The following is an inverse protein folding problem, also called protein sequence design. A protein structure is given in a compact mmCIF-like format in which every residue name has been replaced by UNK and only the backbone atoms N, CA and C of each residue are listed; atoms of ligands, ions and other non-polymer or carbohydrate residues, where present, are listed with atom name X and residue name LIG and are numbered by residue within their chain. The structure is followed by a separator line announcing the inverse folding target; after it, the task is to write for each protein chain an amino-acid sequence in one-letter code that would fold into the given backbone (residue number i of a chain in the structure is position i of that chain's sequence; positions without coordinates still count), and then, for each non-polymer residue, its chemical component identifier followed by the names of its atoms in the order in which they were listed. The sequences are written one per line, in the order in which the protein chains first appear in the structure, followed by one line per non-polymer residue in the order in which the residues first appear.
data_IF_109194270465
#
_entry.id   IF_109194270465
#
_cell.length_a   1.000
_cell.length_b   1.000
_cell.length_c   1.000
_cell.angle_alpha   90.00
_cell.angle_beta   90.00
_cell.angle_gamma   90.00
#
_symmetry.space_group_name_H-M   'P 1'
#
loop_
_entity.id
_entity.type
_entity.pdbx_description
1 polymer ?
#
# COMPACT_ATOMS: atom_id res chain seq x y z
N UNK A 1 -2.68 -4.90 -18.32
CA UNK A 1 -2.05 -5.55 -17.45
C UNK A 1 -2.44 -4.44 -16.07
N UNK A 2 -2.26 -5.52 -15.09
CA UNK A 2 -2.77 -5.10 -13.73
C UNK A 2 -1.41 -3.89 -13.02
N UNK A 3 -1.43 -2.93 -12.34
CA UNK A 3 -0.35 -2.68 -11.95
C UNK A 3 -1.04 -1.80 -10.43
N UNK A 4 0.11 -1.72 -9.65
CA UNK A 4 -0.34 -1.39 -8.13
C UNK A 4 -0.20 0.08 -8.80
N UNK A 5 -1.50 0.53 -7.90
CA UNK A 5 -1.69 2.24 -7.58
C UNK A 5 -1.36 3.11 -6.71
N UNK A 6 0.10 3.40 -6.97
CA UNK A 6 0.91 4.29 -6.28
C UNK A 6 0.18 5.46 -5.64
N UNK A 7 -0.45 5.99 -6.11
CA UNK A 7 -1.09 7.02 -6.18
C UNK A 7 -2.57 6.76 -5.16
N UNK A 8 -3.71 6.02 -4.75
CA UNK A 8 -3.95 5.62 -4.44
C UNK A 8 -3.34 5.62 -3.05
N UNK A 9 -2.43 4.17 -2.67
CA UNK A 9 -1.79 4.38 -1.79
C UNK A 9 -0.83 5.67 -1.22
N UNK A 10 -0.79 6.67 -2.07
CA UNK A 10 -0.37 8.26 -1.21
C UNK A 10 -1.28 8.65 -0.67
N UNK A 11 -2.65 8.98 -1.08
CA UNK A 11 -3.52 9.27 -1.01
C UNK A 11 -3.94 8.71 0.24
N UNK A 12 -4.21 7.35 0.17
CA UNK A 12 -4.58 6.80 1.69
C UNK A 12 -3.31 7.34 3.08
N UNK A 13 -2.17 6.97 2.97
CA UNK A 13 -1.10 7.63 3.87
C UNK A 13 -1.19 8.93 4.01
N UNK A 14 -1.68 10.14 2.90
CA UNK A 14 -1.61 11.54 3.67
C UNK A 14 -3.01 11.50 4.20
N UNK A 15 -4.34 10.99 3.97
CA UNK A 15 -5.64 11.08 4.57
C UNK A 15 -5.24 10.70 6.12
N UNK A 16 -4.62 9.42 6.48
CA UNK A 16 -4.21 8.91 7.58
C UNK A 16 -3.54 10.13 8.76
N UNK A 17 -2.64 11.12 7.97
CA UNK A 17 -1.94 11.90 8.92
C UNK A 17 -0.67 11.51 9.62
N UNK A 18 -0.06 10.02 9.20
CA UNK A 18 0.87 9.41 9.88
C UNK A 18 1.77 9.30 9.16
N UNK A 19 3.05 9.22 9.74
CA UNK A 19 4.12 8.89 8.82
C UNK A 19 4.62 7.54 8.64
N UNK A 20 5.58 6.90 7.33
CA UNK A 20 5.36 5.92 7.12
C UNK A 20 5.90 4.63 8.33
N UNK A 21 6.46 5.25 9.32
CA UNK A 21 7.57 4.87 10.06
C UNK A 21 6.07 3.96 11.04
N UNK A 22 5.33 5.31 11.12
CA UNK A 22 3.84 4.92 12.33
C UNK A 22 3.16 3.95 11.60
N UNK A 23 2.88 4.22 10.13
CA UNK A 23 1.78 3.09 9.48
C UNK A 23 2.30 2.19 9.75
N UNK A 24 3.72 1.86 9.77
CA UNK A 24 4.40 0.21 9.75
C UNK A 24 3.92 -0.40 10.98
N UNK A 25 4.40 0.49 12.20
CA UNK A 25 4.36 0.27 13.35
C UNK A 25 2.43 -0.42 13.50
N UNK A 26 1.57 0.62 13.29
CA UNK A 26 0.28 0.64 13.43
C UNK A 26 -0.41 -0.90 12.51
N UNK A 27 0.12 -1.08 11.26
CA UNK A 27 0.30 -2.14 10.81
C UNK A 27 0.71 -3.77 11.54
N UNK A 28 1.77 -3.70 11.70
CA UNK A 28 2.35 -4.82 12.67
C UNK A 28 1.33 -4.84 14.04
N UNK A 29 0.93 -3.72 14.40
CA UNK A 29 -0.10 -4.11 15.52
C UNK A 29 -1.33 -4.48 15.41
N UNK A 30 -2.08 -4.12 14.21
CA UNK A 30 -3.44 -4.70 13.55
C UNK A 30 -3.16 -5.70 13.40
N UNK A 31 -2.44 -6.32 12.19
CA UNK A 31 -2.49 -7.43 11.90
C UNK A 31 -0.96 -8.74 11.83
N UNK A 32 -0.34 -8.32 12.92
CA UNK A 32 0.86 -8.99 13.41
C UNK A 32 2.20 -9.50 12.28
N UNK A 33 1.43 -8.89 10.96
CA UNK A 33 2.56 -8.41 10.05
C UNK A 33 3.25 -7.10 10.05
N UNK A 34 4.74 -7.63 9.88
CA UNK A 34 5.81 -6.55 9.57
C UNK A 34 5.76 -5.98 7.94
N UNK A 35 5.30 -5.21 7.71
CA UNK A 35 5.82 -4.38 6.09
C UNK A 35 7.04 -3.33 6.88
N UNK A 36 8.14 -3.27 6.23
CA UNK A 36 8.90 -2.26 6.18
C UNK A 36 8.33 -0.57 6.03
N UNK A 37 8.56 -0.11 6.43
CA UNK A 37 8.10 1.07 6.29
C UNK A 37 8.72 2.15 4.59
N UNK A 38 9.89 1.49 4.46
CA UNK A 38 10.58 2.02 3.43
C UNK A 38 10.03 1.03 2.60
N UNK A 39 9.74 -0.32 2.23
CA UNK A 39 9.14 -0.63 1.27
C UNK A 39 7.21 0.18 0.89
N UNK A 40 6.76 0.36 2.40
CA UNK A 40 5.42 1.51 1.69
C UNK A 40 5.91 2.54 1.27
N UNK A 41 7.12 3.36 1.50
CA UNK A 41 7.27 4.26 0.81
C UNK A 41 7.64 4.62 -0.76
N UNK A 42 8.54 2.84 -1.11
CA UNK A 42 9.01 2.75 -2.36
C UNK A 42 7.92 2.67 -2.93
N UNK A 43 6.56 2.03 -2.73
CA UNK A 43 5.54 1.75 -2.85
C UNK A 43 4.92 2.77 -3.57
N UNK A 44 4.18 3.85 -2.20
CA UNK A 44 3.81 5.21 -2.55
C UNK A 44 4.22 5.83 -3.11
N UNK A 45 5.69 5.89 -3.40
CA UNK A 45 6.45 6.68 -4.17
C UNK A 45 6.30 6.31 -6.07
N UNK A 46 5.76 5.36 -6.05
CA UNK A 46 5.81 4.54 -7.23
C UNK A 46 7.53 3.96 -7.99
N UNK A 47 8.06 3.72 -7.05
CA UNK A 47 9.39 3.34 -7.20
C UNK A 47 9.59 1.87 -7.50
N UNK A 48 8.80 1.33 -7.02
CA UNK A 48 8.83 -0.54 -6.61
C UNK A 48 7.18 -0.74 -7.05
N UNK A 49 6.43 -1.49 -7.62
CA UNK A 49 5.38 -2.73 -8.09
C UNK A 49 5.16 -3.74 -7.32
N UNK A 50 4.43 -3.70 -6.94
CA UNK A 50 3.75 -5.63 -6.15
C UNK A 50 3.04 -6.27 -6.99
N UNK A 51 3.01 -7.63 -7.02
CA UNK A 51 1.95 -8.04 -7.97
C UNK A 51 0.86 -8.23 -6.43
N UNK A 52 -0.44 -8.76 -6.60
CA UNK A 52 -1.23 -9.16 -5.81
C UNK A 52 -0.63 -10.13 -4.23
N UNK A 53 0.02 -9.86 -3.63
CA UNK A 53 0.17 -10.59 -2.37
C UNK A 53 -0.10 -10.02 -0.97
N UNK A 54 0.17 -10.96 -0.24
CA UNK A 54 0.01 -10.61 1.47
C UNK A 54 0.32 -9.40 1.67
N UNK A 55 1.14 -8.57 1.04
CA UNK A 55 1.90 -6.82 1.62
C UNK A 55 0.28 -6.30 1.33
N UNK A 56 -0.10 -6.81 -0.47
CA UNK A 56 -1.55 -5.59 -0.75
C UNK A 56 -2.83 -5.99 0.36
N UNK A 57 -2.73 -7.30 0.82
CA UNK A 57 -3.57 -7.45 1.42
C UNK A 57 -3.85 -6.55 2.77
N UNK A 58 -2.70 -6.83 3.33
CA UNK A 58 -2.23 -5.90 4.91
C UNK A 58 -2.63 -4.63 4.89
N UNK A 59 -1.77 -3.40 3.54
CA UNK A 59 -2.32 -2.84 3.11
C UNK A 59 -3.74 -2.47 3.41
N UNK A 60 -4.29 -3.61 2.31
CA UNK A 60 -5.82 -2.86 2.09
C UNK A 60 -6.50 -3.65 3.35
N UNK A 61 -6.48 -4.10 4.57
CA UNK A 61 -6.95 -4.51 5.36
C UNK A 61 -6.73 -2.96 6.66
N UNK A 62 -5.58 -2.40 6.62
CA UNK A 62 -5.14 -1.42 7.52
C UNK A 62 -5.61 -0.25 7.30
N UNK A 63 -5.76 0.32 6.13
CA UNK A 63 -6.54 1.42 5.21
C UNK A 63 -7.96 0.86 5.10
N UNK A 64 -8.72 0.12 5.79
CA UNK A 64 -10.10 -0.48 5.14
C UNK A 64 -10.67 -0.21 3.67
N UNK A 65 -10.05 -0.09 3.00
CA UNK A 65 -10.21 -0.42 1.35
C UNK A 65 -10.70 -1.31 0.63
N UNK A 66 -11.20 -1.45 -0.38
CA UNK A 66 -10.74 -2.41 -0.89
C UNK A 66 -9.49 -3.11 -1.94
N UNK A 67 -8.90 -4.18 -2.05
CA UNK A 67 -8.19 -4.41 -2.36
C UNK A 67 -7.64 -4.30 -3.99
N UNK A 68 -9.11 -4.09 -4.71
CA UNK A 68 -9.01 -3.66 -5.94
C UNK A 68 -8.47 -2.33 -6.23
N UNK A 69 -9.25 -1.45 -5.28
CA UNK A 69 -9.13 0.05 -5.42
C UNK A 69 -7.30 0.21 -5.32
N UNK A 70 -6.11 -0.72 -4.81
CA UNK A 70 -4.83 -0.61 -4.80
C UNK A 70 -4.16 -0.58 -6.15
N UNK A 71 -5.27 -1.55 -7.31
CA UNK A 71 -4.03 -1.49 -8.96
C UNK A 71 -5.63 -1.15 -9.60
N UNK A 72 -4.85 -0.64 -10.41
CA UNK A 72 -5.61 -0.36 -11.84
C UNK A 72 -5.27 -1.51 -13.27
N UNK A 73 -5.93 -0.97 -13.95
CA UNK A 73 -5.29 -1.82 -15.58
C UNK A 73 -5.36 -0.63 -16.61
N UNK A 74 -4.27 -0.87 -17.05
CA UNK A 74 -3.09 -0.63 -17.90
C UNK A 74 -3.34 -0.78 -19.53
N UNK A 75 -4.30 -0.87 -20.21
CA UNK A 75 -4.05 -1.06 -21.23
C UNK A 75 -2.34 -0.82 -22.35
N UNK A 76 -1.45 -1.97 -22.52
CA UNK A 76 -0.25 -2.03 -23.24
C UNK A 76 -1.10 -0.96 -24.63
N UNK A 77 -0.39 -0.36 -24.55
CA UNK A 77 -0.57 0.98 -26.08
C UNK A 77 0.81 0.91 -26.57
#
# INVERSE_FOLDING_TARGET
MIIFNASKLRSLIKKSGLSYRKIALEMQKKTGAYICWETLRKLAEGITSIPLTSTSIIIANFFETDIEDLYIERENK
#
